data_IF_508917488878
#
_entry.id   IF_508917488878
#
_cell.length_a   1.000
_cell.length_b   1.000
_cell.length_c   1.000
_cell.angle_alpha   90.00
_cell.angle_beta   90.00
_cell.angle_gamma   90.00
#
_symmetry.space_group_name_H-M   'P 1'
#
loop_
_entity.id
_entity.type
_entity.pdbx_description
1 polymer ?
#
# COMPACT_ATOMS: atom_id res chain seq x y z
N UNK A 1 -35.98 10.26 22.19
CA UNK A 1 -35.01 9.20 22.11
C UNK A 1 -33.82 10.01 21.62
N UNK A 2 -33.88 11.47 22.30
CA UNK A 2 -32.68 12.25 21.85
C UNK A 2 -31.49 12.72 23.22
N UNK A 3 -32.19 12.61 24.44
CA UNK A 3 -30.80 12.69 25.55
C UNK A 3 -30.48 11.12 25.78
N UNK A 4 -30.90 10.21 25.86
CA UNK A 4 -29.93 9.08 25.66
C UNK A 4 -28.30 8.92 24.90
N UNK A 5 -28.58 10.00 23.74
CA UNK A 5 -27.33 9.88 22.65
C UNK A 5 -26.18 10.99 23.64
N UNK A 6 -26.68 11.93 24.21
CA UNK A 6 -25.56 13.02 24.20
C UNK A 6 -24.86 12.62 25.82
N UNK A 7 -25.77 11.98 26.86
CA UNK A 7 -24.73 11.28 27.80
C UNK A 7 -23.46 10.60 27.72
N UNK A 8 -23.27 9.94 26.78
CA UNK A 8 -21.92 9.27 26.51
C UNK A 8 -21.04 9.63 25.87
N UNK A 9 -20.26 11.09 25.56
CA UNK A 9 -19.44 12.17 25.26
C UNK A 9 -18.41 12.55 25.97
N UNK A 10 -17.93 11.75 27.11
CA UNK A 10 -17.19 11.58 27.90
C UNK A 10 -15.79 10.73 28.00
N UNK A 11 -16.42 9.27 27.02
CA UNK A 11 -15.30 7.93 27.30
C UNK A 11 -14.17 7.78 26.13
N UNK A 12 -13.39 7.04 26.66
CA UNK A 12 -12.50 6.88 25.72
C UNK A 12 -13.07 6.19 24.12
N UNK A 13 -12.99 6.95 22.88
CA UNK A 13 -13.64 6.10 21.60
C UNK A 13 -13.60 4.49 21.63
N UNK A 14 -12.84 4.05 21.93
CA UNK A 14 -12.65 2.61 21.63
C UNK A 14 -13.67 1.53 22.74
N UNK A 15 -13.75 2.54 23.45
CA UNK A 15 -15.39 1.80 24.23
C UNK A 15 -16.80 1.92 23.83
N UNK A 16 -16.87 2.13 22.43
CA UNK A 16 -17.91 2.23 21.89
C UNK A 16 -17.87 1.28 20.55
N UNK A 17 -16.61 0.40 20.69
CA UNK A 17 -16.63 -0.13 19.68
C UNK A 17 -16.58 -1.41 20.13
N UNK A 18 -17.43 -2.56 19.21
CA UNK A 18 -17.92 -3.82 19.52
C UNK A 18 -17.08 -5.21 19.26
N UNK A 19 -16.50 -6.10 19.79
CA UNK A 19 -15.86 -7.25 19.48
C UNK A 19 -15.82 -7.50 18.17
N UNK A 20 -17.14 -7.49 17.35
CA UNK A 20 -16.93 -7.97 15.96
C UNK A 20 -16.27 -6.81 15.32
N UNK A 21 -16.15 -5.35 15.52
CA UNK A 21 -15.78 -4.68 14.78
C UNK A 21 -13.89 -4.32 14.54
N UNK A 22 -13.41 -4.85 16.38
CA UNK A 22 -11.94 -5.15 16.53
C UNK A 22 -11.66 -6.51 15.77
N UNK A 23 -12.75 -7.22 15.38
CA UNK A 23 -12.43 -8.41 14.54
C UNK A 23 -12.17 -8.23 12.68
N UNK A 24 -13.01 -7.67 12.59
CA UNK A 24 -12.64 -6.65 11.30
C UNK A 24 -12.01 -5.97 10.53
N UNK A 25 -11.58 -5.09 12.31
CA UNK A 25 -10.41 -4.02 11.89
C UNK A 25 -8.98 -5.13 11.93
N UNK A 26 -9.03 -6.03 12.47
CA UNK A 26 -7.73 -6.85 12.90
C UNK A 26 -7.78 -7.69 11.51
N UNK A 27 -8.74 -8.20 10.73
CA UNK A 27 -8.88 -8.78 9.73
C UNK A 27 -8.35 -8.09 8.29
N UNK A 28 -8.66 -6.77 8.53
CA UNK A 28 -8.35 -5.83 7.80
C UNK A 28 -6.36 -5.41 7.37
N UNK A 29 -6.33 -5.39 8.88
CA UNK A 29 -4.87 -4.72 9.01
C UNK A 29 -4.36 -6.22 8.84
N UNK A 30 -4.24 -7.13 9.38
CA UNK A 30 -3.41 -8.24 9.10
C UNK A 30 -3.57 -8.82 7.84
N UNK A 31 -4.67 -8.96 6.90
CA UNK A 31 -4.43 -9.34 5.55
C UNK A 31 -3.49 -8.30 5.09
N UNK A 32 -3.66 -6.99 4.99
CA UNK A 32 -3.07 -5.31 4.59
C UNK A 32 -1.11 -5.76 4.79
N UNK A 33 -1.23 -6.60 6.24
CA UNK A 33 -0.03 -6.87 6.53
C UNK A 33 0.57 -7.91 5.79
N UNK A 34 -0.13 -8.93 5.69
CA UNK A 34 0.71 -10.18 4.99
C UNK A 34 0.69 -9.56 3.89
N UNK A 35 -0.32 -9.12 2.94
CA UNK A 35 0.10 -9.12 1.38
C UNK A 35 1.58 -8.01 1.42
N UNK A 36 1.77 -6.88 2.12
CA UNK A 36 3.09 -6.39 2.40
C UNK A 36 3.93 -7.21 2.46
N UNK A 37 3.59 -8.46 3.57
CA UNK A 37 5.20 -8.96 3.51
C UNK A 37 5.72 -9.60 2.57
N UNK A 38 4.70 -10.37 1.68
CA UNK A 38 4.50 -10.95 0.59
C UNK A 38 5.43 -10.38 -0.70
N UNK A 39 4.77 -9.09 -0.72
CA UNK A 39 5.50 -8.45 -1.91
C UNK A 39 7.15 -7.64 -1.71
N UNK A 40 7.29 -7.63 -0.30
CA UNK A 40 8.44 -6.91 0.30
C UNK A 40 9.53 -8.19 0.92
N UNK A 41 9.26 -9.49 1.04
CA UNK A 41 9.88 -10.74 0.62
C UNK A 41 10.92 -10.39 -0.67
N UNK A 42 10.09 -9.93 -1.94
CA UNK A 42 11.12 -10.28 -3.04
C UNK A 42 11.83 -8.55 -3.06
N UNK A 43 11.59 -8.02 -2.60
CA UNK A 43 12.32 -6.79 -1.93
C UNK A 43 14.34 -7.35 -1.84
N UNK A 44 14.12 -7.53 -0.47
CA UNK A 44 14.88 -8.51 0.20
C UNK A 44 15.78 -9.77 -0.58
N UNK A 45 15.15 -10.01 -1.10
CA UNK A 45 15.76 -11.16 -2.26
C UNK A 45 15.99 -10.79 -4.00
N UNK A 46 15.81 -9.64 -4.31
CA UNK A 46 16.04 -9.11 -5.46
C UNK A 46 17.66 -9.06 -5.91
N UNK A 47 18.48 -8.92 -5.13
CA UNK A 47 19.76 -8.60 -5.57
C UNK A 47 20.30 -10.12 -4.97
N UNK A 48 19.70 -11.07 -4.63
CA UNK A 48 20.52 -12.43 -5.09
C UNK A 48 19.88 -13.25 -5.98
N UNK A 49 18.41 -12.75 -6.52
CA UNK A 49 18.15 -13.07 -7.80
C UNK A 49 19.56 -13.03 -8.94
N UNK A 50 19.34 -11.09 -8.69
CA UNK A 50 20.33 -11.24 -9.92
C UNK A 50 21.61 -11.60 -10.29
N UNK A 51 21.80 -12.13 -8.75
CA UNK A 51 23.52 -12.20 -8.92
C UNK A 51 23.42 -13.91 -9.55
N UNK A 52 22.31 -14.80 -9.15
CA UNK A 52 21.76 -16.04 -9.31
C UNK A 52 21.29 -16.10 -11.04
N UNK A 53 20.94 -16.00 -11.30
CA UNK A 53 20.37 -15.74 -12.67
C UNK A 53 20.93 -14.87 -14.05
N UNK A 54 22.29 -14.21 -13.19
CA UNK A 54 22.91 -13.21 -13.85
C UNK A 54 21.94 -11.64 -14.91
N UNK A 55 21.02 -11.24 -14.17
CA UNK A 55 20.00 -10.56 -14.86
C UNK A 55 20.20 -9.12 -14.19
N UNK A 56 19.82 -8.10 -15.10
CA UNK A 56 19.77 -6.97 -14.81
C UNK A 56 18.91 -6.29 -13.87
N UNK A 57 19.13 -5.03 -13.53
CA UNK A 57 18.36 -4.18 -12.21
C UNK A 57 17.10 -4.10 -13.11
N UNK A 58 16.90 -3.28 -14.45
CA UNK A 58 15.56 -3.30 -14.90
C UNK A 58 15.16 -4.31 -14.95
N UNK A 59 15.83 -5.63 -15.10
CA UNK A 59 14.92 -7.11 -15.36
C UNK A 59 14.05 -7.63 -13.68
N UNK A 60 14.95 -7.36 -13.24
CA UNK A 60 14.82 -7.27 -11.43
C UNK A 60 13.42 -6.41 -11.38
N UNK A 61 13.64 -4.94 -11.41
CA UNK A 61 12.38 -4.57 -11.30
C UNK A 61 11.29 -4.66 -12.08
N UNK A 62 11.35 -4.80 -13.07
CA UNK A 62 10.56 -5.05 -14.05
C UNK A 62 9.40 -6.58 -13.34
N UNK A 63 10.22 -7.49 -12.44
CA UNK A 63 8.97 -8.39 -11.72
C UNK A 63 8.57 -7.89 -10.99
N UNK A 64 9.15 -6.48 -10.14
CA UNK A 64 7.62 -5.95 -9.24
C UNK A 64 6.67 -5.19 -9.99
N UNK A 65 7.25 -4.26 -11.02
CA UNK A 65 6.25 -3.55 -12.20
C UNK A 65 5.25 -4.31 -12.55
N UNK A 66 5.28 -5.86 -13.18
CA UNK A 66 4.63 -6.97 -13.59
C UNK A 66 3.71 -7.08 -12.53
N UNK A 67 4.21 -7.13 -10.88
CA UNK A 67 3.14 -7.21 -9.85
C UNK A 67 2.32 -6.01 -9.96
N UNK A 68 2.48 -5.07 -9.05
CA UNK A 68 2.64 -3.62 -9.43
C UNK A 68 1.03 -3.78 -10.56
N UNK A 69 1.33 -4.01 -11.58
CA UNK A 69 0.44 -3.50 -12.68
C UNK A 69 -0.77 -4.67 -12.95
N UNK A 70 -0.70 -5.66 -12.80
CA UNK A 70 -1.26 -6.79 -12.29
C UNK A 70 -2.08 -6.89 -10.63
N UNK A 71 -1.81 -5.73 -9.77
CA UNK A 71 -2.71 -5.41 -8.72
C UNK A 71 -3.64 -5.02 -8.91
N UNK A 72 -3.34 -3.99 -10.13
CA UNK A 72 -4.40 -3.17 -10.83
C UNK A 72 -5.52 -3.48 -10.79
N UNK A 73 -5.36 -4.65 -11.62
CA UNK A 73 -6.67 -5.39 -12.47
C UNK A 73 -6.99 -6.02 -11.42
N UNK A 74 -6.19 -6.78 -10.30
CA UNK A 74 -6.95 -7.28 -9.43
C UNK A 74 -7.84 -6.66 -8.54
N UNK A 75 -7.57 -5.03 -8.26
CA UNK A 75 -8.11 -4.46 -7.73
C UNK A 75 -9.89 -4.31 -8.35
N UNK A 76 -9.47 -4.25 -8.98
CA UNK A 76 -11.18 -3.54 -9.85
C UNK A 76 -11.85 -5.14 -10.01
N UNK A 77 -10.96 -6.03 -10.43
CA UNK A 77 -11.89 -7.89 -10.23
C UNK A 77 -11.96 -8.20 -9.43
N UNK A 78 -11.38 -7.91 -8.22
CA UNK A 78 -11.68 -8.46 -6.69
C UNK A 78 -12.78 -7.66 -6.03
N UNK A 79 -13.07 -6.17 -6.33
CA UNK A 79 -13.39 -5.41 -6.20
C UNK A 79 -15.36 -5.74 -6.68
N UNK A 80 -15.47 -6.49 -7.46
CA UNK A 80 -16.24 -6.96 -8.20
C UNK A 80 -17.35 -7.70 -7.71
N UNK A 81 -16.40 -8.91 -7.38
CA UNK A 81 -16.02 -10.26 -7.15
C UNK A 81 -16.90 -9.89 -5.66
N UNK A 82 -16.11 -8.94 -4.79
CA UNK A 82 -16.77 -8.85 -3.25
C UNK A 82 -17.91 -8.33 -3.20
N UNK A 83 -18.51 -7.89 -4.34
CA UNK A 83 -19.96 -7.03 -4.27
C UNK A 83 -20.53 -8.48 -4.82
N UNK A 84 -20.32 -9.21 -5.07
CA UNK A 84 -21.19 -10.71 -5.70
C UNK A 84 -21.09 -11.82 -4.36
N UNK A 85 -20.11 -12.16 -4.05
CA UNK A 85 -19.91 -12.80 -3.59
C UNK A 85 -20.25 -12.71 -1.64
N UNK A 86 -19.58 -11.39 -1.51
CA UNK A 86 -19.34 -11.43 0.15
C UNK A 86 -17.66 -10.17 0.19
N UNK A 87 -17.69 -9.63 1.15
CA UNK A 87 -16.27 -8.88 1.84
C UNK A 87 -15.65 -9.88 2.43
N UNK A 88 -16.09 -10.49 3.33
CA UNK A 88 -14.92 -11.59 3.63
C UNK A 88 -14.66 -12.92 3.11
N UNK A 89 -15.71 -13.33 2.10
CA UNK A 89 -15.25 -14.32 1.27
C UNK A 89 -14.21 -14.32 0.37
N UNK A 90 -14.34 -12.54 -0.23
CA UNK A 90 -13.81 -11.85 -1.63
C UNK A 90 -12.09 -12.01 -0.40
N UNK A 91 -11.87 -11.13 0.09
CA UNK A 91 -11.08 -11.20 1.51
C UNK A 91 -10.53 -12.57 1.73
N UNK A 92 -10.96 -13.54 2.12
CA UNK A 92 -9.83 -14.95 1.90
C UNK A 92 -9.60 -15.59 0.91
N UNK A 93 -10.32 -15.32 -0.38
CA UNK A 93 -10.09 -16.06 -1.60
C UNK A 93 -8.34 -14.99 -1.97
N UNK A 94 -8.11 -13.84 -1.76
CA UNK A 94 -7.23 -13.13 -2.20
C UNK A 94 -6.35 -13.65 -1.27
N UNK A 95 -6.26 -13.47 0.09
CA UNK A 95 -5.17 -14.19 1.07
C UNK A 95 -4.81 -15.84 0.40
N UNK A 96 -5.70 -16.37 -0.01
CA UNK A 96 -5.10 -17.82 -0.58
C UNK A 96 -4.17 -17.58 -2.05
N UNK A 97 -4.41 -16.71 -3.01
CA UNK A 97 -4.34 -16.54 -4.22
C UNK A 97 -2.68 -16.07 -4.15
N UNK A 98 -2.66 -14.85 -3.13
CA UNK A 98 -1.33 -14.20 -3.16
C UNK A 98 -0.38 -15.14 -2.23
N UNK A 99 -0.91 -15.54 -1.11
CA UNK A 99 -0.10 -16.78 -0.87
C UNK A 99 0.72 -18.22 -1.19
N UNK A 100 -0.39 -18.90 -2.41
CA UNK A 100 -0.03 -19.50 -2.82
C UNK A 100 1.06 -19.46 -4.06
N UNK A 101 0.57 -18.35 -4.32
CA UNK A 101 1.47 -17.22 -5.37
C UNK A 101 2.91 -17.52 -4.68
N UNK A 102 3.09 -17.00 -3.95
CA UNK A 102 4.30 -16.70 -2.72
C UNK A 102 5.37 -18.22 -3.17
N UNK A 103 4.21 -18.98 -2.92
CA UNK A 103 5.21 -20.81 -2.66
C UNK A 103 5.60 -20.95 -4.10
N UNK A 104 4.90 -20.71 -5.05
CA UNK A 104 5.11 -20.80 -6.69
C UNK A 104 6.51 -20.25 -7.32
N UNK A 105 6.50 -18.73 -6.69
CA UNK A 105 7.79 -18.27 -6.67
C UNK A 105 9.11 -18.70 -5.98
N UNK A 106 8.72 -19.18 -5.34
CA UNK A 106 10.14 -20.18 -4.68
C UNK A 106 10.75 -21.28 -5.45
N UNK A 107 9.47 -21.82 -6.23
CA UNK A 107 10.08 -23.11 -7.41
C UNK A 107 9.91 -22.47 -8.58
N UNK A 108 10.36 -21.43 -8.63
CA UNK A 108 10.76 -20.51 -10.29
C UNK A 108 12.07 -21.07 -10.37
N UNK A 109 12.28 -21.23 -11.49
CA UNK A 109 13.43 -22.00 -12.27
C UNK A 109 14.15 -21.01 -13.07
N UNK A 110 13.53 -19.64 -13.80
CA UNK A 110 14.17 -18.60 -14.26
C UNK A 110 12.90 -17.73 -14.06
N UNK A 111 13.69 -15.89 -14.88
CA UNK A 111 12.62 -14.98 -14.80
C UNK A 111 11.13 -15.12 -15.13
N UNK A 112 10.50 -15.85 -16.48
CA UNK A 112 9.90 -15.97 -16.72
C UNK A 112 8.68 -16.46 -15.88
N UNK A 113 9.14 -17.34 -15.15
CA UNK A 113 8.40 -18.63 -14.50
C UNK A 113 8.17 -17.49 -13.35
N UNK A 114 9.00 -16.79 -12.96
CA UNK A 114 8.80 -15.74 -11.64
C UNK A 114 8.11 -14.73 -12.03
N UNK A 115 8.31 -14.06 -13.03
CA UNK A 115 7.22 -13.37 -13.66
C UNK A 115 5.44 -13.52 -13.28
N UNK A 116 5.34 -14.80 -13.95
CA UNK A 116 4.03 -15.86 -13.78
C UNK A 116 3.51 -15.76 -12.48
N UNK A 117 3.99 -16.27 -11.83
CA UNK A 117 4.03 -16.19 -10.33
C UNK A 117 3.67 -15.04 -9.54
N UNK A 118 4.71 -13.57 -9.99
CA UNK A 118 4.53 -12.64 -9.28
C UNK A 118 3.21 -12.08 -9.81
N UNK A 119 2.91 -12.37 -11.36
CA UNK A 119 1.68 -11.39 -12.17
C UNK A 119 0.01 -12.44 -11.36
N UNK A 120 -0.05 -13.12 -10.89
CA UNK A 120 -0.73 -14.33 -10.35
C UNK A 120 -0.65 -13.30 -8.55
N UNK A 121 0.40 -13.68 -8.07
CA UNK A 121 0.54 -12.88 -6.71
C UNK A 121 -0.37 -11.36 -7.02
N UNK A 122 0.12 -10.15 -7.92
CA UNK A 122 -0.18 -9.15 -7.92
C UNK A 122 -2.19 -8.93 -8.28
N UNK A 123 -2.34 -9.84 -8.69
CA UNK A 123 -3.89 -9.96 -9.13
C UNK A 123 -4.71 -10.09 -7.35
N UNK A 124 -3.92 -10.94 -6.41
CA UNK A 124 -4.42 -11.34 -5.40
C UNK A 124 -4.50 -10.05 -4.80
N UNK A 125 -3.06 -9.54 -4.30
CA UNK A 125 -3.10 -8.32 -4.09
C UNK A 125 -3.70 -7.19 -3.91
N UNK A 126 -3.95 -6.74 -4.97
CA UNK A 126 -5.17 -5.76 -5.68
C UNK A 126 -6.19 -6.01 -5.18
N UNK A 127 -6.86 -6.95 -5.04
CA UNK A 127 -8.22 -7.88 -4.25
C UNK A 127 -8.35 -7.44 -2.78
N UNK A 128 -7.28 -7.69 -2.03
CA UNK A 128 -7.19 -7.63 -1.11
C UNK A 128 -7.68 -6.24 0.02
N UNK A 129 -6.45 -5.48 -0.73
CA UNK A 129 -6.62 -4.02 -0.25
C UNK A 129 -8.27 -3.46 0.12
N UNK A 130 -8.70 -4.01 -1.41
CA UNK A 130 -10.54 -3.57 -1.53
C UNK A 130 -11.34 -4.17 -0.89
N UNK A 131 -11.06 -5.62 -0.91
CA UNK A 131 -11.83 -6.20 0.53
C UNK A 131 -12.10 -5.82 1.67
N UNK A 132 -10.21 -5.79 2.57
CA UNK A 132 -10.37 -5.03 3.43
C UNK A 132 -10.67 -4.30 3.90
N UNK A 133 -10.37 -2.82 3.11
CA UNK A 133 -10.81 -1.63 3.34
C UNK A 133 -12.28 -1.06 3.31
N UNK A 134 -13.19 -1.93 2.44
CA UNK A 134 -14.55 -2.21 2.52
C UNK A 134 -15.41 -2.99 3.76
N UNK A 135 -14.69 -3.94 4.25
CA UNK A 135 -14.57 -4.65 5.14
C UNK A 135 -15.34 -4.03 6.31
N UNK A 136 -13.63 -3.02 6.92
CA UNK A 136 -13.59 -2.19 7.95
C UNK A 136 -14.61 -1.15 7.80
N UNK A 137 -14.39 -0.40 6.65
CA UNK A 137 -15.55 0.64 6.15
C UNK A 137 -17.06 0.42 6.75
N UNK A 138 -17.54 -0.51 6.53
CA UNK A 138 -18.87 -0.94 6.49
C UNK A 138 -19.06 -1.73 7.89
N UNK A 139 -18.17 -1.97 8.70
CA UNK A 139 -18.51 -2.99 9.94
C UNK A 139 -18.29 -1.19 10.98
N UNK A 140 -17.36 -0.38 10.52
CA UNK A 140 -16.73 0.75 11.91
C UNK A 140 -17.85 1.63 11.96
N UNK A 141 -18.18 2.26 12.68
CA UNK A 141 -19.57 3.89 13.46
C UNK A 141 -18.77 4.41 12.28
N UNK A 142 -19.99 5.48 11.29
CA UNK A 142 -19.30 6.43 10.66
C UNK A 142 -17.81 7.80 11.24
N UNK A 143 -18.13 7.65 12.64
CA UNK A 143 -17.57 8.95 13.20
C UNK A 143 -16.20 8.37 13.64
N UNK A 144 -16.21 7.00 13.44
CA UNK A 144 -14.70 6.41 13.75
C UNK A 144 -13.96 5.59 12.36
N UNK A 145 -14.66 5.59 11.13
CA UNK A 145 -13.77 4.82 10.32
C UNK A 145 -12.91 5.41 9.90
N UNK A 146 -12.53 6.78 10.01
CA UNK A 146 -11.29 7.63 9.38
C UNK A 146 -10.12 6.29 10.29
N UNK A 147 -10.39 6.63 11.76
CA UNK A 147 -9.29 6.00 13.03
C UNK A 147 -9.40 4.65 12.63
N UNK A 148 -10.57 3.92 12.46
CA UNK A 148 -10.38 2.51 11.82
C UNK A 148 -9.08 2.08 10.34
N UNK A 149 -9.40 2.80 9.31
CA UNK A 149 -8.82 2.60 7.95
C UNK A 149 -7.27 3.38 7.90
N UNK A 150 -6.92 4.21 9.36
CA UNK A 150 -5.90 4.61 9.19
C UNK A 150 -4.94 3.62 9.80
N UNK A 151 -5.15 2.77 11.19
CA UNK A 151 -4.69 1.74 11.56
C UNK A 151 -4.71 0.61 11.18
N UNK A 152 -5.68 0.08 10.04
CA UNK A 152 -5.61 -1.02 9.03
C UNK A 152 -4.31 -0.72 8.46
N UNK A 153 -4.07 0.66 7.85
CA UNK A 153 -3.02 0.76 6.54
C UNK A 153 -1.84 0.69 7.53
N UNK A 154 -1.02 1.23 8.64
CA UNK A 154 -0.26 0.69 9.49
C UNK A 154 0.13 -0.61 9.36
N UNK A 155 -1.04 -1.52 8.71
CA UNK A 155 -0.41 -3.03 8.97
C UNK A 155 0.47 -3.02 7.58
N UNK A 156 0.87 -2.10 6.40
CA UNK A 156 1.62 -2.37 5.59
C UNK A 156 3.08 -2.45 6.44
N UNK A 157 3.16 -1.22 7.25
CA UNK A 157 4.52 -1.36 7.82
C UNK A 157 5.21 -2.32 9.18
N UNK A 158 4.22 -2.97 9.38
CA UNK A 158 3.82 -4.20 9.82
C UNK A 158 4.91 -5.63 9.31
N UNK A 159 3.96 -5.59 7.75
CA UNK A 159 3.92 -6.60 6.99
C UNK A 159 5.31 -6.47 6.07
N UNK A 160 6.05 -5.46 5.93
CA UNK A 160 7.50 -5.16 5.93
C UNK A 160 8.40 -5.25 6.94
N UNK A 161 8.02 -5.01 7.88
CA UNK A 161 8.89 -5.61 9.13
C UNK A 161 9.18 -7.01 9.20
N UNK A 162 7.81 -7.75 9.37
CA UNK A 162 8.49 -9.19 8.79
C UNK A 162 8.84 -9.76 7.79
N UNK A 163 8.61 -9.07 6.65
CA UNK A 163 9.84 -9.66 5.83
C UNK A 163 11.25 -9.09 5.91
N UNK A 164 11.78 -8.14 6.73
CA UNK A 164 12.75 -7.76 7.38
C UNK A 164 13.18 -8.95 8.06
N UNK A 165 12.33 -9.67 9.37
CA UNK A 165 12.99 -10.31 10.19
C UNK A 165 13.03 -11.56 9.56
N UNK A 166 12.51 -11.94 8.55
CA UNK A 166 12.10 -13.39 7.23
C UNK A 166 13.53 -13.38 6.59
N UNK A 167 13.40 -12.12 6.19
CA UNK A 167 15.11 -12.16 5.09
C UNK A 167 16.30 -12.19 6.15
N UNK A 168 16.67 -11.45 7.33
CA UNK A 168 17.79 -11.77 7.98
C UNK A 168 17.56 -13.05 8.34
N UNK A 169 16.55 -13.83 9.13
CA UNK A 169 16.52 -15.40 9.30
C UNK A 169 16.93 -16.10 8.46
N UNK A 170 15.94 -16.05 7.09
CA UNK A 170 16.25 -17.38 6.37
C UNK A 170 17.32 -17.52 5.48
N UNK A 171 17.12 -16.17 4.71
CA UNK A 171 17.70 -15.73 3.13
C UNK A 171 19.32 -16.03 3.60
N UNK A 172 19.75 -16.10 4.89
CA UNK A 172 21.21 -16.32 5.04
C UNK A 172 21.98 -18.18 4.98
N UNK A 173 20.80 -19.13 5.55
CA UNK A 173 20.68 -19.87 6.15
C UNK A 173 20.01 -20.95 4.99
N UNK A 174 18.84 -20.89 4.15
CA UNK A 174 17.77 -21.46 3.41
C UNK A 174 17.97 -21.00 1.73
N UNK A 175 18.94 -19.85 1.54
CA UNK A 175 18.45 -18.94 0.45
C UNK A 175 17.04 -18.41 -0.18
N UNK A 176 16.72 -17.57 -0.96
CA UNK A 176 16.20 -17.12 -1.40
C UNK A 176 14.58 -17.75 -1.94
N UNK A 177 14.68 -18.99 -2.23
CA UNK A 177 13.84 -19.99 -2.48
C UNK A 177 12.83 -19.99 -1.27
N UNK A 178 13.57 -19.95 0.01
CA UNK A 178 12.78 -20.67 1.34
C UNK A 178 12.31 -19.38 1.60
N UNK A 179 12.64 -18.33 1.82
CA UNK A 179 11.93 -16.89 2.30
C UNK A 179 10.50 -16.88 1.24
N UNK A 180 10.14 -17.03 0.28
CA UNK A 180 8.64 -17.24 -0.50
C UNK A 180 7.93 -18.78 -0.05
N UNK A 181 8.40 -19.53 0.16
CA UNK A 181 7.94 -20.15 1.08
C UNK A 181 7.81 -20.06 2.57
N UNK A 182 7.98 -19.17 3.08
CA UNK A 182 7.62 -18.54 4.59
C UNK A 182 6.27 -17.89 3.68
N UNK A 183 6.22 -17.14 2.18
CA UNK A 183 4.92 -16.68 2.53
C UNK A 183 3.80 -17.36 2.14
N UNK A 184 3.95 -18.39 2.23
CA UNK A 184 2.58 -19.35 2.26
C UNK A 184 1.81 -19.43 3.66
N UNK A 185 2.94 -19.29 4.71
CA UNK A 185 1.78 -18.95 6.10
C UNK A 185 0.75 -18.42 6.19
N UNK A 186 0.34 -17.33 5.74
CA UNK A 186 -0.57 -16.42 5.69
C UNK A 186 -1.81 -16.97 5.08
N UNK A 187 -1.75 -18.18 4.54
CA UNK A 187 -2.71 -19.26 3.94
C UNK A 187 -3.68 -19.52 5.46
N UNK A 188 -2.94 -19.55 6.24
CA UNK A 188 -3.94 -20.50 7.32
C UNK A 188 -4.22 -19.09 8.26
N UNK A 189 -4.08 -17.75 8.08
CA UNK A 189 -4.87 -16.90 8.01
C UNK A 189 -6.34 -16.71 7.82
N UNK A 190 -6.63 -17.37 6.74
CA UNK A 190 -8.00 -17.53 6.25
C UNK A 190 -9.02 -18.01 7.13
N UNK A 191 -8.30 -19.29 7.73
CA UNK A 191 -9.02 -20.40 8.67
C UNK A 191 -9.49 -18.99 9.62
N UNK A 192 -8.60 -18.62 10.84
CA UNK A 192 -9.02 -17.35 11.10
C UNK A 192 -10.61 -16.13 11.27
N UNK A 193 -10.33 -15.99 10.00
CA UNK A 193 -11.08 -14.84 9.46
C UNK A 193 -12.20 -15.58 8.66
N UNK A 194 -12.05 -17.05 8.03
CA UNK A 194 -13.58 -17.92 7.93
C UNK A 194 -14.44 -17.89 9.82
N UNK A 195 -13.89 -18.10 10.73
CA UNK A 195 -14.52 -18.62 11.93
C UNK A 195 -14.54 -17.20 12.88
N UNK A 196 -14.00 -16.01 12.85
CA UNK A 196 -14.26 -14.62 13.49
C UNK A 196 -14.86 -13.68 12.97
N UNK A 197 -14.94 -13.63 11.77
CA UNK A 197 -15.17 -12.41 11.33
C UNK A 197 -16.58 -12.56 10.33
N UNK A 198 -17.56 -11.70 10.18
CA UNK A 198 -18.73 -11.97 9.87
C UNK A 198 -18.54 -10.72 8.46
N UNK A 199 -20.27 -11.46 8.01
CA UNK A 199 -20.71 -10.01 6.55
C UNK A 199 -20.58 -9.17 7.47
N UNK A 200 -20.31 -8.09 6.34
CA UNK A 200 -20.83 -6.59 6.91
C UNK A 200 -22.51 -6.64 6.71
N UNK A 201 -23.04 -6.20 7.90
CA UNK A 201 -24.79 -5.82 8.11
C UNK A 201 -25.21 -4.86 6.39
N UNK A 202 -24.83 -4.02 6.00
CA UNK A 202 -24.98 -3.43 5.11
C UNK A 202 -24.74 -4.10 3.80
N UNK A 203 -23.76 -4.59 3.47
CA UNK A 203 -23.43 -5.43 2.11
C UNK A 203 -24.85 -6.74 2.31
N UNK A 204 -25.20 -7.03 3.25
CA UNK A 204 -26.33 -8.38 3.65
C UNK A 204 -27.54 -7.84 3.21
N UNK A 205 -27.67 -6.34 3.33
CA UNK A 205 -29.45 -5.87 3.29
C UNK A 205 -29.40 -5.63 2.09
N UNK A 206 -27.84 -4.36 1.48
CA UNK A 206 -27.36 -3.87 -0.12
C UNK A 206 -28.35 -5.53 -1.13
N UNK A 207 -27.60 -6.92 -0.36
CA UNK A 207 -28.17 -7.91 -1.05
C UNK A 207 -29.78 -8.53 -1.65
N UNK A 208 -30.32 -8.36 -0.25
CA UNK A 208 -31.53 -8.59 -0.25
C UNK A 208 -32.79 -7.47 -0.85
N UNK A 209 -32.17 -6.25 -0.66
CA UNK A 209 -32.74 -5.26 -1.33
C UNK A 209 -32.66 -5.29 -2.97
N UNK A 210 -31.29 -6.03 -3.88
CA UNK A 210 -30.48 -6.01 -5.12
C UNK A 210 -31.65 -7.35 -5.35
N UNK A 211 -31.85 -8.23 -4.44
CA UNK A 211 -33.07 -9.33 -5.24
C UNK A 211 -33.87 -8.95 -5.69
N UNK A 212 -34.71 -7.62 -5.09
CA UNK A 212 -36.62 -6.82 -5.37
C UNK A 212 -35.73 -6.27 -6.32
N UNK A 213 -35.10 -5.28 -6.60
CA UNK A 213 -34.81 -3.89 -7.28
C UNK A 213 -34.01 -4.25 -8.84
N UNK A 214 -34.45 -4.51 -9.84
CA UNK A 214 -33.57 -4.62 -10.92
C UNK A 214 -32.84 -2.97 -11.30
N UNK A 215 -31.56 -2.71 -11.18
CA UNK A 215 -31.23 -1.76 -11.60
C UNK A 215 -30.52 -0.85 -11.34
N UNK A 216 -28.93 -1.11 -10.27
CA UNK A 216 -28.52 0.57 -10.02
C UNK A 216 -27.72 0.94 -11.37
N UNK A 217 -27.98 1.92 -11.72
CA UNK A 217 -26.92 2.53 -12.45
C UNK A 217 -25.37 2.68 -12.61
N UNK A 218 -24.64 2.18 -12.70
CA UNK A 218 -23.21 2.53 -12.92
C UNK A 218 -22.46 3.31 -12.44
N UNK A 219 -22.28 4.23 -11.97
CA UNK A 219 -21.92 5.21 -11.62
C UNK A 219 -20.43 5.68 -12.05
N UNK A 220 -20.10 4.93 -12.63
CA UNK A 220 -18.32 4.67 -13.04
C UNK A 220 -18.16 5.94 -14.06
N UNK A 221 -19.33 6.01 -15.37
CA UNK A 221 -19.27 6.73 -16.34
C UNK A 221 -19.33 8.49 -16.09
N UNK A 222 -19.40 8.54 -14.46
CA UNK A 222 -19.85 10.11 -14.12
C UNK A 222 -18.57 10.87 -13.70
N UNK A 223 -17.77 9.90 -13.31
CA UNK A 223 -16.29 10.75 -13.19
C UNK A 223 -15.73 11.09 -14.16
N UNK A 224 -16.02 10.76 -15.58
CA UNK A 224 -15.35 11.49 -17.10
C UNK A 224 -16.47 12.29 -17.39
N UNK A 225 -17.56 12.67 -16.65
CA UNK A 225 -18.31 13.78 -17.02
C UNK A 225 -17.87 15.47 -16.72
N UNK A 226 -17.69 16.37 -17.67
CA UNK A 226 -17.29 17.31 -17.84
C UNK A 226 -17.17 18.18 -16.31
N UNK A 227 -18.12 17.57 -15.13
CA UNK A 227 -17.81 18.82 -14.48
C UNK A 227 -16.70 17.63 -13.49
N UNK A 228 -16.40 16.66 -13.76
CA UNK A 228 -15.49 15.51 -12.26
C UNK A 228 -14.19 14.89 -12.99
N UNK A 229 -14.14 15.66 -14.55
CA UNK A 229 -12.91 14.63 -15.57
C UNK A 229 -12.01 15.59 -14.85
N UNK A 230 -11.55 16.99 -14.67
CA UNK A 230 -10.55 17.57 -13.81
C UNK A 230 -10.08 17.39 -12.51
N UNK A 231 -11.39 16.93 -11.66
CA UNK A 231 -10.99 15.99 -10.20
C UNK A 231 -10.39 14.31 -10.57
N UNK A 232 -10.90 13.75 -11.22
CA UNK A 232 -10.60 12.73 -11.97
C UNK A 232 -9.03 12.20 -12.43
N UNK A 233 -8.78 13.31 -13.29
CA UNK A 233 -7.20 13.22 -13.81
C UNK A 233 -6.22 13.77 -13.00
N UNK A 234 -6.58 15.13 -12.20
CA UNK A 234 -5.78 15.44 -11.30
C UNK A 234 -5.50 14.68 -10.04
N UNK A 235 -6.54 13.80 -9.46
CA UNK A 235 -6.15 12.83 -8.22
C UNK A 235 -5.47 11.79 -9.04
N UNK A 236 -5.48 11.64 -10.12
CA UNK A 236 -4.75 10.10 -11.30
C UNK A 236 -3.11 10.35 -11.23
N UNK A 237 -3.17 11.70 -11.36
CA UNK A 237 -1.62 12.32 -11.59
C UNK A 237 -1.19 12.62 -10.28
N UNK A 238 -1.88 12.78 -9.10
CA UNK A 238 -1.65 12.76 -7.88
C UNK A 238 -0.93 11.05 -7.51
N UNK A 239 -1.98 10.46 -7.40
CA UNK A 239 -1.69 9.12 -7.33
C UNK A 239 -0.69 8.24 -7.98
N UNK A 240 -0.75 8.87 -9.43
CA UNK A 240 0.63 8.37 -9.96
C UNK A 240 1.90 9.04 -9.09
N UNK A 241 2.20 10.21 -9.21
CA UNK A 241 3.62 10.93 -8.61
C UNK A 241 3.90 10.34 -7.43
N UNK A 242 2.81 9.87 -6.40
CA UNK A 242 2.87 9.83 -4.71
C UNK A 242 3.32 8.11 -4.85
N UNK A 243 2.86 7.29 -5.40
CA UNK A 243 3.13 6.20 -6.05
C UNK A 243 4.51 6.22 -6.40
N UNK A 244 4.57 6.27 -7.71
CA UNK A 244 5.92 5.94 -8.48
C UNK A 244 7.05 6.50 -7.48
N UNK A 245 7.02 7.31 -6.48
CA UNK A 245 8.00 7.98 -5.44
C UNK A 245 8.00 6.91 -4.41
N UNK A 246 7.24 6.56 -4.23
CA UNK A 246 6.56 4.81 -2.86
C UNK A 246 7.33 3.76 -3.59
N UNK A 247 6.76 3.23 -4.62
CA UNK A 247 7.16 2.31 -5.04
C UNK A 247 8.44 2.01 -5.63
N UNK A 248 8.56 3.17 -6.43
CA UNK A 248 10.84 2.68 -6.89
C UNK A 248 11.41 3.06 -5.58
N UNK A 249 11.31 3.87 -4.39
CA UNK A 249 11.99 3.87 -3.25
C UNK A 249 11.84 2.88 -2.50
N UNK A 250 10.88 2.54 -1.73
CA UNK A 250 10.38 1.19 -1.17
C UNK A 250 11.32 -0.19 -1.39
N UNK A 251 11.06 -0.51 -3.06
CA UNK A 251 11.42 -2.24 -3.45
C UNK A 251 12.88 -1.76 -4.10
N UNK A 252 13.13 -0.79 -4.23
CA UNK A 252 15.33 -0.61 -4.13
C UNK A 252 15.79 -0.47 -2.66
N UNK A 253 15.06 -0.20 -1.61
CA UNK A 253 15.66 0.36 -0.43
C UNK A 253 16.37 -0.69 0.13
N UNK A 254 15.67 -2.22 0.03
CA UNK A 254 17.13 -3.25 0.69
C UNK A 254 18.34 -3.54 0.24
N UNK A 255 17.86 -3.24 -1.84
CA UNK A 255 19.07 -3.04 -2.39
C UNK A 255 20.07 -2.25 -2.28
N UNK A 256 19.38 -1.21 -1.77
CA UNK A 256 20.61 -0.16 -2.23
C UNK A 256 21.50 0.00 -0.77
N UNK A 257 21.01 -0.42 0.43
CA UNK A 257 21.40 -0.97 1.90
C UNK A 257 22.49 -1.93 1.68
N UNK A 258 22.34 -3.43 1.07
CA UNK A 258 23.40 -4.21 0.57
C UNK A 258 24.04 -4.16 -0.36
N UNK A 259 23.97 -4.01 -1.57
CA UNK A 259 25.00 -3.52 -2.55
C UNK A 259 25.98 -2.76 -2.46
N UNK A 260 27.39 -3.06 -3.01
CA UNK A 260 28.55 -2.58 -2.76
C UNK A 260 28.60 -1.15 -3.18
N UNK A 261 29.32 -0.20 -2.59
CA UNK A 261 29.21 0.83 -2.72
C UNK A 261 29.97 1.47 -4.47
N UNK A 262 30.82 0.82 -4.90
CA UNK A 262 30.98 0.77 -5.94
C UNK A 262 29.90 0.61 -7.27
N UNK A 263 28.77 -0.23 -7.14
CA UNK A 263 27.67 0.28 -7.75
C UNK A 263 26.58 1.09 -7.19
N UNK A 264 27.25 1.97 -6.28
CA UNK A 264 25.90 3.04 -5.75
C UNK A 264 25.01 2.57 -4.32
N UNK A 265 25.68 1.39 -3.97
CA UNK A 265 25.10 1.22 -2.60
C UNK A 265 25.76 1.14 -1.56
N UNK A 266 24.80 1.33 -0.37
CA UNK A 266 25.51 2.02 1.39
C UNK A 266 26.55 0.94 1.49
N UNK A 267 26.90 -0.53 0.82
CA UNK A 267 27.65 -1.60 1.66
C UNK A 267 27.52 -2.28 2.50
N UNK A 268 26.40 -2.08 2.83
CA UNK A 268 25.99 -2.78 4.72
C UNK A 268 25.57 -4.04 4.59
N UNK A 269 25.80 -4.98 3.69
CA UNK A 269 25.78 -6.63 3.21
C UNK A 269 24.16 -6.98 3.23
N UNK A 270 23.82 -7.95 2.57
CA UNK A 270 22.09 -8.17 2.64
C UNK A 270 21.35 -8.98 3.65
N UNK A 271 22.32 -9.56 4.41
CA UNK A 271 21.95 -9.82 6.16
C UNK A 271 21.49 -8.85 6.80
N UNK A 272 22.44 -7.50 6.79
CA UNK A 272 22.01 -6.63 8.00
C UNK A 272 21.29 -5.83 7.48
N UNK A 273 20.88 -5.34 5.97
CA UNK A 273 19.95 -4.35 5.72
C UNK A 273 18.83 -4.32 6.26
N UNK A 274 18.05 -5.67 6.83
CA UNK A 274 16.97 -5.59 7.95
C UNK A 274 17.04 -4.44 8.81
N UNK A 275 18.09 -4.37 9.85
CA UNK A 275 18.12 -3.56 10.77
C UNK A 275 17.92 -2.02 10.67
N UNK A 276 18.25 -1.65 9.34
CA UNK A 276 17.72 0.26 9.23
C UNK A 276 16.50 -0.18 8.60
N UNK A 277 16.08 -1.36 8.05
CA UNK A 277 14.66 -1.25 7.83
C UNK A 277 13.58 -1.47 8.12
N UNK A 278 13.78 -1.37 9.37
CA UNK A 278 12.81 -1.94 10.54
C UNK A 278 12.94 -0.41 11.54
N UNK A 279 13.95 0.19 11.95
CA UNK A 279 13.92 1.45 12.03
C UNK A 279 12.85 2.82 11.34
N UNK A 280 12.72 2.15 10.09
CA UNK A 280 12.35 3.03 8.86
C UNK A 280 10.96 2.69 9.03
N UNK A 281 10.71 1.62 8.92
CA UNK A 281 9.15 1.05 8.92
C UNK A 281 8.20 1.12 10.11
N UNK A 282 9.10 1.34 11.57
CA UNK A 282 8.83 1.98 12.77
C UNK A 282 8.44 3.52 12.54
N UNK A 283 9.30 4.19 11.70
CA UNK A 283 8.34 5.49 11.91
C UNK A 283 7.42 6.04 10.81
N UNK A 284 7.54 4.73 9.30
CA UNK A 284 6.17 4.81 8.73
C UNK A 284 5.11 4.66 9.34
N UNK A 285 4.89 3.55 10.04
CA UNK A 285 3.89 3.25 11.50
C UNK A 285 3.26 4.89 12.03
N UNK A 286 4.33 5.50 12.75
CA UNK A 286 4.24 6.26 13.27
C UNK A 286 3.21 7.48 12.23
N UNK A 287 3.83 7.65 11.08
CA UNK A 287 3.59 8.66 10.13
C UNK A 287 2.23 8.07 9.56
N UNK A 288 1.22 6.99 9.36
CA UNK A 288 0.19 6.22 9.33
C UNK A 288 -0.66 6.64 10.07
N UNK A 289 -0.17 6.78 11.64
CA UNK A 289 -1.35 7.12 12.77
C UNK A 289 -1.10 8.42 13.01
N UNK A 290 -0.39 9.16 13.13
CA UNK A 290 -0.74 10.79 13.01
C UNK A 290 -0.48 11.58 11.43
N UNK A 291 -0.70 11.17 10.45
CA UNK A 291 -1.26 12.08 9.48
C UNK A 291 -2.46 12.84 9.52
N UNK A 292 -3.46 11.76 9.43
CA UNK A 292 -4.72 12.16 9.79
C UNK A 292 -5.00 13.51 10.67
N UNK A 293 -4.26 12.67 12.06
CA UNK A 293 -4.30 14.35 12.65
C UNK A 293 -4.02 15.43 12.48
N UNK A 294 -2.77 15.61 11.85
CA UNK A 294 -2.31 16.43 11.17
C UNK A 294 -2.79 17.26 10.30
N UNK A 295 -3.44 16.59 9.35
CA UNK A 295 -3.90 16.85 8.21
C UNK A 295 -5.45 17.67 8.68
N UNK A 296 -6.09 17.18 9.78
CA UNK A 296 -7.46 17.98 10.34
C UNK A 296 -7.11 19.08 10.80
N UNK A 297 -5.73 19.48 11.21
CA UNK A 297 -5.23 20.52 11.91
C UNK A 297 -5.10 21.79 11.18
N UNK A 298 -4.17 21.51 9.62
CA UNK A 298 -3.23 22.07 9.28
C UNK A 298 -3.93 21.97 7.90
N UNK A 299 -4.95 21.65 7.40
CA UNK A 299 -5.46 21.07 6.21
C UNK A 299 -4.55 20.04 5.18
N UNK A 300 -5.60 19.40 4.55
CA UNK A 300 -5.41 18.19 3.45
C UNK A 300 -4.30 19.09 2.80
N UNK A 301 -3.92 20.21 2.33
CA UNK A 301 -3.10 20.52 1.31
C UNK A 301 -1.82 20.22 1.22
N UNK A 302 -1.51 21.50 2.33
CA UNK A 302 -0.47 21.87 3.06
C UNK A 302 0.61 20.71 3.53
N UNK A 303 -0.61 19.67 4.31
CA UNK A 303 0.23 18.41 5.14
C UNK A 303 0.55 17.64 4.15
N UNK A 304 0.21 17.41 2.90
CA UNK A 304 0.55 16.47 1.99
C UNK A 304 1.38 16.73 0.72
N UNK A 305 1.32 18.36 0.77
CA UNK A 305 2.72 19.36 0.30
C UNK A 305 3.85 19.06 1.11
N UNK A 306 3.85 19.14 2.03
CA UNK A 306 4.55 19.15 3.18
C UNK A 306 5.60 17.69 3.15
N UNK A 307 4.65 16.63 3.76
CA UNK A 307 5.26 15.58 3.58
C UNK A 307 5.81 14.93 2.90
N UNK A 308 5.71 14.98 1.21
CA UNK A 308 5.90 15.11 -0.46
C UNK A 308 6.93 15.76 -0.32
N UNK A 309 6.93 17.31 0.23
CA UNK A 309 8.42 18.13 -0.31
C UNK A 309 9.63 17.66 0.63
N UNK A 310 9.42 17.09 2.07
CA UNK A 310 10.12 16.42 3.21
C UNK A 310 10.70 15.45 2.18
N UNK A 311 9.84 14.40 1.73
CA UNK A 311 10.60 13.01 1.51
C UNK A 311 11.11 13.33 -0.09
N UNK A 312 11.15 14.20 -0.74
CA UNK A 312 12.15 14.96 -2.17
C UNK A 312 13.35 15.37 -1.31
N UNK A 313 13.66 15.90 -0.62
CA UNK A 313 14.68 16.04 0.21
C UNK A 313 15.47 14.68 0.82
N UNK A 314 14.00 14.37 2.06
CA UNK A 314 14.89 13.11 2.27
C UNK A 314 15.48 11.99 1.60
N UNK A 315 15.15 11.51 0.43
CA UNK A 315 15.45 10.87 -0.76
C UNK A 315 16.38 11.03 -1.21
N UNK A 316 16.85 12.33 -1.78
CA UNK A 316 18.20 12.38 -2.33
C UNK A 316 18.67 12.62 -1.08
N UNK A 317 19.17 12.95 -0.53
CA UNK A 317 20.19 12.74 0.82
C UNK A 317 20.71 11.52 1.03
N UNK A 318 19.43 10.57 1.36
CA UNK A 318 19.38 9.02 1.72
C UNK A 318 20.32 8.67 0.63
N UNK A 319 19.92 9.09 -0.61
CA UNK A 319 20.60 8.02 -1.53
C UNK A 319 22.27 8.22 -2.00
N UNK A 320 22.70 9.47 -1.69
CA UNK A 320 24.03 10.21 -1.34
C UNK A 320 24.71 9.64 0.05
N UNK A 321 24.21 9.27 0.91
CA UNK A 321 24.39 9.03 1.96
C UNK A 321 25.28 7.10 2.15
N UNK A 322 26.20 7.50 2.61
CA UNK A 322 27.29 5.76 2.66
C UNK A 322 27.24 5.72 4.05
N UNK A 323 27.35 6.56 5.44
CA UNK A 323 27.53 6.47 6.23
C UNK A 323 26.42 5.47 6.63
N UNK A 324 26.67 4.68 7.93
CA UNK A 324 25.52 3.58 8.16
C UNK A 324 24.89 4.25 9.37
N UNK A 325 25.72 4.73 10.19
CA UNK A 325 24.88 5.76 11.29
C UNK A 325 23.64 7.22 10.81
N UNK A 326 24.00 7.71 9.84
CA UNK A 326 23.22 8.53 9.66
C UNK A 326 21.89 8.10 8.73
N UNK A 327 22.71 6.86 7.99
CA UNK A 327 21.35 6.05 6.88
C UNK A 327 20.54 6.07 8.50
N UNK A 328 20.84 5.24 9.59
CA UNK A 328 20.05 4.57 10.42
C UNK A 328 19.11 5.69 11.31
N UNK A 329 19.96 6.97 11.11
CA UNK A 329 18.93 8.19 11.53
C UNK A 329 17.31 9.19 10.55
N UNK A 330 18.11 8.78 9.58
CA UNK A 330 17.65 9.00 8.28
C UNK A 330 16.56 8.69 8.08
N UNK A 331 16.50 7.30 8.10
CA UNK A 331 15.96 6.07 7.69
C UNK A 331 14.26 6.40 8.52
N UNK A 332 13.96 6.12 9.60
CA UNK A 332 12.75 6.91 10.08
C UNK A 332 11.89 8.01 9.96
N UNK A 333 12.30 9.03 9.31
CA UNK A 333 12.20 10.18 9.07
C UNK A 333 11.71 9.86 7.63
N UNK A 334 12.21 9.16 7.05
CA UNK A 334 11.85 8.93 5.35
C UNK A 334 10.67 7.67 5.57
N UNK A 335 10.21 6.47 6.45
CA UNK A 335 9.24 6.45 6.28
C UNK A 335 8.06 6.70 6.81
N UNK A 336 8.24 7.74 8.20
CA UNK A 336 7.40 8.70 8.76
C UNK A 336 6.55 9.45 7.24
N UNK A 337 7.65 10.53 6.38
CA UNK A 337 6.88 11.56 5.66
C UNK A 337 6.95 10.30 4.49
N UNK A 338 7.52 9.46 3.79
CA UNK A 338 7.64 8.74 2.91
C UNK A 338 6.41 7.93 2.84
N UNK A 339 5.32 7.79 3.59
CA UNK A 339 4.76 6.83 3.89
C UNK A 339 3.37 6.89 4.21
N UNK A 340 3.25 8.44 5.38
CA UNK A 340 2.11 8.68 6.16
C UNK A 340 1.01 9.26 5.98
N UNK A 341 1.44 9.74 4.19
CA UNK A 341 0.31 10.37 3.95
C UNK A 341 -1.00 9.66 2.81
N UNK A 342 -0.51 7.91 3.01
CA UNK A 342 -1.34 7.14 2.11
C UNK A 342 -2.76 6.66 3.23
N UNK A 343 -2.65 7.04 4.77
CA UNK A 343 -3.48 7.15 5.14
C UNK A 343 -4.72 7.50 5.35
N UNK A 344 -4.30 9.13 4.98
CA UNK A 344 -5.76 9.55 4.41
C UNK A 344 -5.99 10.11 2.91
N UNK A 345 -5.23 9.36 2.42
CA UNK A 345 -5.33 9.64 0.49
C UNK A 345 -6.70 9.35 -0.13
N UNK A 346 -7.47 8.54 0.89
CA UNK A 346 -8.44 7.39 -0.07
C UNK A 346 -9.50 9.01 0.47
N UNK A 347 -9.38 8.69 1.97
CA UNK A 347 -10.34 10.55 2.43
C UNK A 347 -10.48 11.49 1.42
N UNK A 348 -9.10 11.98 1.36
CA UNK A 348 -8.73 13.39 0.73
C UNK A 348 -9.36 13.27 -1.01
N UNK A 349 -9.42 11.81 -2.03
CA UNK A 349 -10.46 11.96 -2.96
C UNK A 349 -11.52 11.51 -2.69
N UNK A 350 -11.98 11.19 -1.98
CA UNK A 350 -13.49 11.11 -1.60
C UNK A 350 -14.20 12.36 -1.25
N UNK A 351 -13.46 13.19 -0.70
CA UNK A 351 -13.83 15.13 -0.74
C UNK A 351 -13.96 15.28 -1.80
N UNK A 352 -13.18 15.21 -3.20
CA UNK A 352 -13.70 15.85 -4.10
C UNK A 352 -14.62 15.41 -4.84
N UNK A 353 -15.46 14.01 -4.71
CA UNK A 353 -16.68 13.53 -5.55
C UNK A 353 -17.72 13.42 -4.96
N UNK A 354 -18.72 13.99 -5.63
CA UNK A 354 -20.06 14.13 -5.35
C UNK A 354 -20.13 12.40 -4.61
N UNK A 355 -21.40 12.18 -3.77
CA UNK A 355 -21.69 10.52 -3.01
C UNK A 355 -21.95 9.43 -3.89
N UNK A 356 -22.84 10.05 -5.38
CA UNK A 356 -22.95 9.21 -6.28
C UNK A 356 -21.86 8.36 -7.00
N UNK A 357 -20.67 9.34 -7.47
CA UNK A 357 -19.53 9.09 -8.27
C UNK A 357 -18.06 8.43 -6.97
N UNK A 358 -18.16 9.04 -5.91
CA UNK A 358 -17.38 8.98 -4.77
C UNK A 358 -16.34 7.27 -4.79
N UNK A 359 -17.17 6.62 -4.64
CA UNK A 359 -16.81 4.78 -4.59
C UNK A 359 -16.08 4.89 -5.85
N UNK A 360 -16.59 5.09 -7.20
CA UNK A 360 -15.81 4.78 -8.28
C UNK A 360 -14.70 5.58 -8.68
N UNK A 361 -14.55 7.22 -8.29
CA UNK A 361 -13.51 8.05 -8.10
C UNK A 361 -12.37 7.30 -7.49
N UNK A 362 -12.24 7.16 -6.33
CA UNK A 362 -11.52 6.57 -5.21
C UNK A 362 -11.07 5.66 -5.65
N UNK A 363 -11.65 4.56 -5.97
CA UNK A 363 -11.03 3.14 -6.99
C UNK A 363 -10.45 3.71 -8.50
N UNK A 364 -10.91 4.19 -9.32
CA UNK A 364 -10.55 4.18 -10.57
C UNK A 364 -8.86 5.52 -9.86
N UNK A 365 -9.66 6.46 -9.61
CA UNK A 365 -7.84 7.31 -9.49
C UNK A 365 -6.61 6.61 -8.43
N UNK A 366 -7.44 5.51 -7.51
CA UNK A 366 -6.21 4.85 -6.70
C UNK A 366 -5.50 3.82 -7.72
N UNK A 367 -5.92 3.33 -8.25
CA UNK A 367 -5.63 1.85 -9.27
C UNK A 367 -5.18 2.33 -10.67
N UNK A 368 -5.67 3.21 -11.18
CA UNK A 368 -5.07 4.20 -12.63
C UNK A 368 -3.57 4.23 -12.25
N UNK A 369 -3.58 5.54 -11.19
CA UNK A 369 -2.42 5.49 -9.99
C UNK A 369 -1.40 4.86 -10.16
N UNK A 370 -1.63 3.89 -9.49
CA UNK A 370 -0.80 2.22 -9.20
C UNK A 370 -0.30 1.81 -10.61
N UNK A 371 -1.64 1.63 -11.28
CA UNK A 371 -0.80 0.90 -12.96
C UNK A 371 0.13 1.74 -13.57
N UNK A 372 0.16 3.35 -13.23
CA UNK A 372 1.01 4.53 -14.09
C UNK A 372 2.37 4.20 -13.10
N UNK A 373 2.47 4.04 -11.99
CA UNK A 373 3.40 3.84 -10.90
C UNK A 373 3.72 2.86 -11.27
N UNK A 374 3.50 1.35 -11.87
CA UNK A 374 3.88 0.36 -11.85
C UNK A 374 5.39 0.69 -12.98
N UNK A 375 5.50 1.73 -13.20
CA UNK A 375 6.94 1.40 -14.20
C UNK A 375 8.81 1.89 -12.65
N UNK A 376 7.89 2.93 -11.76
CA UNK A 376 8.69 3.21 -11.26
C UNK A 376 9.76 2.08 -10.64
N UNK A 377 9.74 0.79 -10.15
CA UNK A 377 10.91 -0.09 -9.87
C UNK A 377 11.74 -0.47 -10.74
N UNK A 378 11.30 -0.51 -12.77
CA UNK A 378 11.75 -0.77 -13.73
C UNK A 378 13.21 0.48 -14.22
N UNK A 379 11.75 1.58 -14.03
CA UNK A 379 12.70 3.10 -14.61
C UNK A 379 14.21 3.21 -13.57
N UNK A 380 14.03 2.78 -11.91
CA UNK A 380 15.12 3.33 -11.11
C UNK A 380 16.03 1.93 -11.74
N UNK A 381 15.25 1.43 -11.60
CA UNK A 381 16.28 -0.26 -11.49
C UNK A 381 17.15 -0.29 -13.26
N UNK A 382 16.64 0.45 -14.37
CA UNK A 382 17.50 1.08 -15.71
C UNK A 382 18.35 2.18 -15.00
N UNK A 383 18.11 3.27 -14.59
CA UNK A 383 18.60 4.25 -14.35
C UNK A 383 19.82 4.06 -13.14
N UNK A 384 19.96 2.72 -12.38
CA UNK A 384 20.58 2.36 -11.48
C UNK A 384 22.11 2.12 -12.39
N UNK A 385 21.85 1.60 -13.58
CA UNK A 385 22.83 0.98 -14.62
C UNK A 385 24.17 2.45 -14.90
N UNK A 386 23.39 3.59 -14.95
CA UNK A 386 23.98 4.73 -15.34
C UNK A 386 24.38 5.36 -14.28
N UNK A 387 23.85 5.29 -13.13
CA UNK A 387 24.09 6.44 -11.64
C UNK A 387 23.99 5.76 -10.71
N UNK A 388 24.48 4.63 -10.76
CA UNK A 388 24.28 4.21 -9.43
C UNK A 388 22.70 3.84 -8.56
N UNK A 389 22.79 2.80 -8.04
CA UNK A 389 21.64 2.75 -6.69
C UNK A 389 20.99 4.03 -6.48
N UNK A 390 21.94 4.27 -5.79
CA UNK A 390 22.12 5.76 -4.87
C UNK A 390 21.63 6.85 -5.53
N UNK A 391 22.21 7.03 -6.50
CA UNK A 391 21.94 8.20 -7.88
C UNK A 391 20.29 7.73 -8.58
N UNK A 392 20.12 6.69 -8.45
CA UNK A 392 19.37 6.37 -9.15
C UNK A 392 17.62 6.53 -8.75
N UNK A 393 17.89 6.52 -7.09
CA UNK A 393 16.92 6.74 -6.03
C UNK A 393 16.63 8.22 -5.66
N UNK A 394 17.81 8.67 -6.01
CA UNK A 394 17.92 10.80 -6.09
C UNK A 394 16.74 11.27 -6.90
N UNK A 395 16.38 10.82 -8.17
CA UNK A 395 15.95 10.92 -9.42
C UNK A 395 14.12 10.69 -8.44
N UNK A 396 13.76 10.27 -7.79
CA UNK A 396 12.13 9.85 -6.91
C UNK A 396 11.97 11.24 -6.56
N UNK A 397 12.91 12.06 -6.20
CA UNK A 397 12.90 13.59 -5.84
C UNK A 397 11.74 14.20 -6.41
N UNK A 398 12.06 14.09 -7.84
CA UNK A 398 11.41 14.73 -9.26
C UNK A 398 9.58 14.16 -8.69
N UNK A 399 9.19 12.77 -8.52
CA UNK A 399 8.11 12.10 -8.22
C UNK A 399 7.57 12.92 -7.11
N UNK A 400 7.89 13.40 -6.09
CA UNK A 400 7.66 13.44 -4.73
C UNK A 400 7.40 15.07 -4.90
N UNK A 401 8.36 15.81 -5.48
CA UNK A 401 8.05 17.22 -5.93
C UNK A 401 6.92 17.63 -6.83
N UNK A 402 6.96 16.22 -7.95
CA UNK A 402 6.16 16.65 -8.79
C UNK A 402 4.53 16.21 -8.01
N UNK A 403 4.19 15.39 -7.41
CA UNK A 403 3.06 15.03 -6.58
C UNK A 403 2.49 16.14 -5.46
N UNK A 404 3.68 17.24 -4.99
CA UNK A 404 3.75 18.23 -3.95
C UNK A 404 2.57 19.57 -4.85
N UNK A 405 2.98 19.48 -5.59
CA UNK A 405 3.26 20.96 -6.61
C UNK A 405 1.16 20.48 -7.07
N UNK A 406 1.33 19.43 -7.99
CA UNK A 406 -0.23 19.02 -8.00
C UNK A 406 -1.01 19.11 -7.53
N UNK A 407 -0.71 18.31 -5.87
CA UNK A 407 -1.52 18.95 -4.97
C UNK A 407 -2.57 20.21 -4.50
N UNK A 408 -1.47 21.25 -5.21
CA UNK A 408 -2.40 22.74 -5.54
C UNK A 408 -3.16 22.80 -6.50
N UNK A 409 -3.07 21.54 -7.69
CA UNK A 409 -4.31 21.93 -8.63
C UNK A 409 -5.76 21.65 -8.13
N UNK A 410 -5.83 20.88 -6.92
CA UNK A 410 -6.87 20.74 -6.29
C UNK A 410 -7.39 21.51 -5.27
N UNK A 411 -8.87 21.79 -4.47
CA UNK A 411 -9.49 23.02 -3.66
C UNK A 411 -9.22 22.10 -2.46
N UNK A 412 -8.67 22.74 -1.34
CA UNK A 412 -8.24 22.52 -0.40
C UNK A 412 -9.93 22.07 0.32
N UNK A 413 -9.89 20.82 0.91
CA UNK A 413 -10.71 19.92 1.59
C UNK A 413 -11.40 20.36 3.10
N UNK A 414 -10.47 20.89 4.23
CA UNK A 414 -10.64 20.43 5.20
C UNK A 414 -11.95 20.81 5.83
N UNK A 415 -12.83 20.29 6.41
CA UNK A 415 -14.08 20.82 7.44
C UNK A 415 -15.24 21.03 5.72
N UNK A 416 -14.97 19.98 4.47
CA UNK A 416 -15.69 20.39 3.60
C UNK A 416 -17.17 19.73 4.06
N UNK A 417 -17.79 19.46 4.09
CA UNK A 417 -19.43 18.59 3.95
C UNK A 417 -19.49 17.41 2.95
N UNK A 418 -19.21 16.37 2.54
CA UNK A 418 -19.29 15.35 2.15
C UNK A 418 -20.93 15.59 1.28
N UNK A 419 -20.93 15.77 -0.50
CA UNK A 419 -21.69 16.17 -1.19
C UNK A 419 -22.28 14.85 -1.73
#
# INVERSE_FOLDING_TARGET
>A
MSEAVAERAGGPWWKDITRKQWYALFAGQAGWALDAFDVMLYAFVLTTIMKEWNSSPAAAGFMVSVTLFASSAGGILFGAIADRIGRKKALMITVLVFSVCSGLSGLAQNLTQLAIARTLLGLGMGGEWASGALLVSETWPPQHRGKAVGIMQSGWAIGYILAAITAAVVLPRFGWRAVFFVGVVPALFTLWIRTQVDEPEIWLQAKREHAEKKKSEFGFFQIFGKELVRFTLISTLISTFVMFGYWGLFTWMPGFLAMAPEKGGAGLGIAKAPIWIIPMMIGAFFGYVTFGFIADRLGRRPTFAFYLLVSAVLVWVFGHTRDATMLMVLGPFIGFFGSGYFSAFGAFISELFPTRARGSAVGFCYNAGRMMSALAPTVIGYLSTTYGLGGALGFLAIAFTGGALSIFLIPETKGAALR
#
